data_IF_798961373724
#
_entry.id   IF_798961373724
#
_cell.length_a   1.000
_cell.length_b   1.000
_cell.length_c   1.000
_cell.angle_alpha   90.00
_cell.angle_beta   90.00
_cell.angle_gamma   90.00
#
_symmetry.space_group_name_H-M   'P 1'
#
loop_
_entity.id
_entity.type
_entity.pdbx_description
1 polymer ?
#
# COMPACT_ATOMS: atom_id res chain seq x y z
N UNK A 1 -16.08 -12.63 -14.68
CA UNK A 1 -16.61 -11.48 -15.71
C UNK A 1 -15.71 -9.91 -15.29
N UNK A 2 -14.20 -10.20 -16.51
CA UNK A 2 -13.72 -8.79 -16.09
C UNK A 2 -14.25 -7.70 -16.48
N UNK A 3 -15.49 -7.25 -16.42
CA UNK A 3 -16.18 -6.53 -17.42
C UNK A 3 -15.69 -4.79 -17.33
N UNK A 4 -15.12 -4.10 -16.46
CA UNK A 4 -15.17 -3.17 -16.29
C UNK A 4 -13.35 -2.50 -16.07
N UNK A 5 -12.39 -3.24 -15.94
CA UNK A 5 -10.93 -2.94 -16.00
C UNK A 5 -10.51 -2.07 -16.65
N UNK A 6 -10.69 -2.46 -17.65
CA UNK A 6 -10.49 -1.40 -18.45
C UNK A 6 -11.17 -0.18 -19.26
N UNK A 7 -12.50 -0.10 -18.34
CA UNK A 7 -13.03 1.21 -18.03
C UNK A 7 -12.54 1.77 -16.71
N UNK A 8 -12.06 1.02 -15.66
CA UNK A 8 -10.77 1.78 -14.35
C UNK A 8 -10.08 2.65 -15.67
N UNK A 9 -9.20 1.60 -15.84
CA UNK A 9 -7.79 2.20 -16.24
C UNK A 9 -7.60 3.37 -17.41
N UNK A 10 -9.08 3.14 -18.14
CA UNK A 10 -9.14 4.32 -18.82
C UNK A 10 -9.59 5.99 -17.85
N UNK A 11 -10.41 5.98 -16.92
CA UNK A 11 -10.76 6.57 -16.22
C UNK A 11 -9.38 7.30 -15.75
N UNK A 12 -8.59 5.79 -14.78
CA UNK A 12 -7.39 6.55 -14.47
C UNK A 12 -6.56 7.20 -14.91
N UNK A 13 -6.14 6.65 -16.39
CA UNK A 13 -5.43 7.35 -17.31
C UNK A 13 -5.79 9.23 -17.63
N UNK A 14 -7.62 9.41 -18.01
CA UNK A 14 -8.35 10.42 -17.73
C UNK A 14 -8.15 11.25 -16.54
N UNK A 15 -7.82 10.75 -15.58
CA UNK A 15 -7.65 11.38 -14.04
C UNK A 15 -6.39 12.04 -13.85
N UNK A 16 -5.46 10.86 -14.06
CA UNK A 16 -3.54 11.39 -13.66
C UNK A 16 -2.80 12.01 -14.96
N UNK A 17 -3.81 11.63 -16.10
CA UNK A 17 -3.10 12.14 -17.46
C UNK A 17 -1.83 10.98 -17.90
N UNK A 18 -0.97 12.02 -17.82
CA UNK A 18 0.80 11.44 -18.33
C UNK A 18 1.34 11.24 -17.07
N UNK A 19 0.45 10.76 -15.96
CA UNK A 19 1.16 11.13 -14.15
C UNK A 19 0.00 11.76 -13.52
N UNK A 20 0.15 11.09 -12.04
CA UNK A 20 0.28 11.84 -10.66
C UNK A 20 0.82 13.30 -10.64
N UNK A 21 0.74 14.60 -10.66
CA UNK A 21 1.22 15.31 -10.59
C UNK A 21 1.15 15.68 -9.07
N UNK A 22 2.09 14.86 -8.59
CA UNK A 22 2.62 14.77 -7.51
C UNK A 22 3.83 15.76 -6.71
N UNK A 23 5.05 15.66 -7.35
CA UNK A 23 5.69 17.14 -7.52
C UNK A 23 5.70 18.45 -7.61
N UNK A 24 6.19 18.80 -6.70
CA UNK A 24 6.33 20.34 -6.61
C UNK A 24 7.71 20.99 -6.76
N UNK A 25 7.65 21.50 -7.96
CA UNK A 25 9.33 22.20 -8.33
C UNK A 25 9.55 23.24 -7.29
N UNK A 26 10.41 23.05 -6.44
CA UNK A 26 11.38 24.10 -5.68
C UNK A 26 11.25 25.22 -6.63
N UNK A 27 11.37 26.86 -5.66
CA UNK A 27 11.27 28.23 -6.57
C UNK A 27 12.75 28.87 -7.70
N UNK A 28 13.43 27.32 -7.80
CA UNK A 28 13.87 28.02 -8.89
C UNK A 28 13.45 26.83 -10.30
N UNK A 29 12.82 25.94 -10.02
CA UNK A 29 11.78 25.38 -11.23
C UNK A 29 13.18 23.90 -11.25
N UNK A 30 14.19 23.74 -10.37
CA UNK A 30 14.80 22.28 -10.40
C UNK A 30 14.13 20.99 -9.42
N UNK A 31 14.49 20.07 -9.98
CA UNK A 31 13.82 18.93 -9.42
C UNK A 31 14.97 18.25 -8.84
N UNK A 32 15.00 18.15 -7.26
CA UNK A 32 15.89 17.64 -6.88
C UNK A 32 16.06 16.07 -6.51
N UNK A 33 16.00 15.56 -7.58
CA UNK A 33 16.11 14.19 -7.10
C UNK A 33 17.40 13.24 -6.38
N UNK A 34 17.62 12.71 -5.47
CA UNK A 34 18.55 12.41 -4.59
C UNK A 34 19.30 10.82 -5.19
N UNK A 35 18.61 9.93 -5.68
CA UNK A 35 18.92 8.74 -6.37
C UNK A 35 18.13 8.08 -6.83
N UNK A 36 18.51 7.33 -8.22
CA UNK A 36 17.63 6.52 -9.20
C UNK A 36 18.25 5.00 -8.34
N UNK A 37 16.98 4.28 -8.11
CA UNK A 37 16.98 3.02 -7.62
C UNK A 37 16.67 2.00 -8.69
N UNK A 38 17.01 0.95 -8.78
CA UNK A 38 16.87 0.14 -9.52
C UNK A 38 16.65 -1.22 -8.61
N UNK A 39 15.37 -2.48 -9.30
CA UNK A 39 15.37 -3.44 -8.66
C UNK A 39 13.94 -4.47 -8.83
N UNK A 40 14.40 -5.22 -8.46
CA UNK A 40 13.44 -6.18 -9.04
C UNK A 40 12.09 -6.05 -8.00
N UNK A 41 10.43 -6.41 -8.40
CA UNK A 41 9.57 -6.28 -7.80
C UNK A 41 9.51 -7.70 -6.78
N UNK A 42 8.92 -7.44 -5.34
CA UNK A 42 9.04 -8.51 -4.55
C UNK A 42 7.86 -9.12 -4.35
N UNK A 43 6.75 -8.09 -4.71
CA UNK A 43 5.20 -8.17 -4.31
C UNK A 43 5.14 -9.82 -4.37
N UNK A 44 4.24 -10.79 -3.69
CA UNK A 44 3.89 -11.98 -3.99
C UNK A 44 2.62 -11.84 -5.33
N UNK A 45 1.88 -10.92 -5.56
CA UNK A 45 1.38 -10.18 -6.13
C UNK A 45 1.97 -9.14 -7.02
N UNK A 46 1.78 -9.47 -8.16
CA UNK A 46 2.74 -8.61 -8.78
C UNK A 46 2.09 -7.68 -9.83
N UNK A 47 0.46 -7.87 -9.89
CA UNK A 47 -0.84 -7.42 -10.35
C UNK A 47 -0.63 -6.85 -11.83
N UNK A 48 -1.87 -6.47 -12.08
CA UNK A 48 -2.00 -5.72 -13.14
C UNK A 48 -2.06 -4.42 -13.44
N UNK A 49 -1.03 -4.24 -13.97
CA UNK A 49 -1.63 -2.81 -13.77
C UNK A 49 -0.41 -1.28 -14.28
N UNK A 50 -1.10 -0.21 -13.31
CA UNK A 50 0.33 0.71 -13.61
C UNK A 50 0.81 0.89 -12.09
N UNK A 51 1.93 1.18 -12.23
CA UNK A 51 2.90 1.71 -11.50
C UNK A 51 2.86 3.69 -11.06
N UNK A 52 2.42 4.29 -10.34
CA UNK A 52 2.00 5.29 -10.40
C UNK A 52 3.48 6.56 -9.60
N UNK A 53 3.33 7.72 -11.05
CA UNK A 53 4.73 8.58 -10.09
C UNK A 53 3.78 8.70 -8.66
N UNK A 54 5.06 8.89 -7.66
CA UNK A 54 4.62 9.29 -6.15
C UNK A 54 4.47 8.02 -5.44
N UNK A 55 4.04 6.91 -5.99
CA UNK A 55 3.95 5.58 -4.92
C UNK A 55 4.95 5.20 -4.56
N UNK A 56 4.43 5.30 -3.09
CA UNK A 56 5.21 4.54 -2.22
C UNK A 56 5.94 2.98 -2.67
N UNK A 57 7.38 3.03 -1.93
CA UNK A 57 7.65 1.56 -2.45
C UNK A 57 8.68 1.38 -1.23
N UNK A 58 8.87 0.43 -0.43
CA UNK A 58 10.08 -0.24 0.27
C UNK A 58 11.02 -0.64 -0.98
N UNK A 59 12.33 -0.04 -0.29
CA UNK A 59 13.37 -0.19 -1.22
C UNK A 59 14.54 -1.20 -0.46
N UNK A 60 14.29 -2.46 -0.34
CA UNK A 60 15.87 -3.18 0.56
C UNK A 60 16.96 -3.61 -0.36
N UNK A 61 17.84 -2.61 -0.35
CA UNK A 61 19.33 -2.73 -1.18
C UNK A 61 19.91 -4.49 -1.17
N UNK A 62 20.21 -4.71 -2.07
CA UNK A 62 20.97 -6.11 -2.81
C UNK A 62 19.50 -7.31 -2.67
N UNK A 63 18.19 -6.54 -2.66
CA UNK A 63 17.01 -7.03 -2.30
C UNK A 63 16.13 -7.12 -3.87
N UNK A 64 15.77 -5.57 -3.60
CA UNK A 64 14.99 -5.55 -4.59
C UNK A 64 13.74 -4.46 -3.81
N UNK A 65 12.46 -4.35 -4.75
CA UNK A 65 11.38 -3.45 -4.41
C UNK A 65 9.70 -4.00 -3.90
N UNK A 66 9.41 -3.92 -2.85
CA UNK A 66 7.57 -3.96 -3.02
C UNK A 66 7.11 -2.58 -2.63
N UNK A 67 6.45 -2.99 -3.73
CA UNK A 67 5.23 -1.83 -3.93
C UNK A 67 4.72 -1.69 -2.71
N UNK A 68 4.05 -1.00 -2.58
CA UNK A 68 2.89 -0.16 -1.04
C UNK A 68 1.87 0.10 -1.92
N UNK A 69 0.89 -0.84 -1.50
CA UNK A 69 -0.85 -0.62 -2.04
C UNK A 69 -1.44 -0.78 -0.93
N UNK A 70 -2.35 0.46 -0.91
CA UNK A 70 -3.61 0.54 -0.17
C UNK A 70 -4.79 0.95 -0.75
N UNK A 71 -5.49 0.17 -0.05
CA UNK A 71 -7.14 0.31 -0.59
C UNK A 71 -7.87 0.83 0.84
N UNK A 72 -8.51 2.23 0.84
CA UNK A 72 -9.65 2.74 0.83
C UNK A 72 -11.10 2.33 1.16
N UNK A 73 -11.59 1.59 2.66
CA UNK A 73 -12.59 0.98 2.49
C UNK A 73 -13.87 2.12 2.33
N UNK A 74 -14.89 1.85 1.44
CA UNK A 74 -16.16 2.66 1.78
C UNK A 74 -17.44 2.30 2.15
N UNK A 75 -17.60 1.04 2.69
CA UNK A 75 -18.77 0.52 3.04
C UNK A 75 -18.44 -0.35 4.96
N UNK A 76 -18.88 -0.12 5.30
CA UNK A 76 -18.83 -0.88 6.63
C UNK A 76 -19.01 -2.48 6.21
N UNK A 77 -18.38 -3.35 6.64
CA UNK A 77 -18.59 -4.54 6.48
C UNK A 77 -18.37 -5.65 7.98
N UNK A 78 -19.68 -6.01 8.66
CA UNK A 78 -19.70 -6.60 9.77
C UNK A 78 -19.16 -8.09 9.26
N UNK A 79 -18.45 -9.04 9.80
CA UNK A 79 -18.06 -10.50 9.49
C UNK A 79 -18.19 -10.68 7.99
N UNK A 80 -17.49 -9.77 7.02
CA UNK A 80 -18.23 -10.28 5.41
C UNK A 80 -17.22 -11.05 4.39
N UNK A 81 -17.14 -11.53 3.57
CA UNK A 81 -16.60 -11.74 2.68
C UNK A 81 -16.20 -10.82 1.92
N UNK A 82 -17.68 -10.17 1.35
CA UNK A 82 -17.82 -9.28 0.62
C UNK A 82 -17.37 -7.66 0.99
N UNK A 83 -16.11 -7.35 0.31
CA UNK A 83 -15.73 -5.62 1.09
C UNK A 83 -15.44 -4.55 -0.50
N UNK A 84 -16.25 -3.45 0.16
CA UNK A 84 -16.18 -2.24 -1.22
C UNK A 84 -14.77 -1.40 -0.92
N UNK A 85 -14.08 -1.00 -1.82
CA UNK A 85 -13.01 -0.56 -1.57
C UNK A 85 -12.79 0.94 -2.86
N UNK A 86 -12.65 2.26 -2.32
CA UNK A 86 -12.72 3.12 -3.36
C UNK A 86 -11.83 2.50 -5.25
N UNK A 87 -12.65 2.91 -6.05
CA UNK A 87 -12.21 2.97 -7.52
C UNK A 87 -12.42 4.67 -8.28
N UNK A 88 -11.86 5.30 -7.54
CA UNK A 88 -12.28 6.85 -8.48
C UNK A 88 -11.16 7.27 -9.24
N UNK A 89 -10.55 6.12 -9.51
CA UNK A 89 -9.06 6.56 -10.29
C UNK A 89 -7.85 6.68 -10.03
N UNK A 90 -7.87 7.48 -8.69
CA UNK A 90 -6.59 7.89 -7.62
C UNK A 90 -6.20 6.51 -7.08
N UNK A 91 -6.90 5.97 -7.03
CA UNK A 91 -6.50 4.44 -6.42
C UNK A 91 -5.94 3.32 -6.87
N UNK A 92 -5.46 2.71 -6.22
CA UNK A 92 -4.32 0.94 -6.84
C UNK A 92 -5.81 0.13 -7.21
N UNK A 93 -5.73 -0.64 -8.11
CA UNK A 93 -6.74 -1.33 -8.21
C UNK A 93 -6.29 -3.00 -7.80
N UNK A 94 -7.22 -3.14 -6.97
CA UNK A 94 -7.63 -4.58 -6.11
C UNK A 94 -7.22 -5.41 -7.26
N UNK A 95 -6.48 -6.60 -6.94
CA UNK A 95 -6.14 -8.18 -7.58
C UNK A 95 -7.02 -9.18 -6.75
N UNK A 96 -7.40 -10.02 -7.93
CA UNK A 96 -7.52 -11.38 -7.61
C UNK A 96 -6.46 -12.09 -6.93
N UNK A 97 -6.03 -12.96 -5.89
CA UNK A 97 -4.73 -13.31 -5.48
C UNK A 97 -3.91 -12.70 -4.22
N UNK A 98 -4.63 -11.37 -4.37
CA UNK A 98 -4.08 -10.63 -3.38
C UNK A 98 -4.24 -10.97 -1.69
N UNK A 99 -3.03 -10.70 -0.57
CA UNK A 99 -3.93 -10.72 0.33
C UNK A 99 -4.13 -9.76 1.78
N UNK A 100 -4.68 -9.24 1.72
CA UNK A 100 -5.05 -8.27 2.13
C UNK A 100 -5.11 -8.13 3.86
N UNK A 101 -4.60 -7.12 4.67
CA UNK A 101 -5.09 -7.04 6.15
C UNK A 101 -5.46 -5.67 6.46
N UNK A 102 -6.49 -5.56 7.30
CA UNK A 102 -6.72 -4.01 7.69
C UNK A 102 -5.23 -3.42 8.72
N UNK A 103 -4.95 -2.50 7.91
CA UNK A 103 -3.90 -1.34 7.94
C UNK A 103 -3.67 -1.75 9.89
N UNK A 104 -2.73 -1.16 10.33
CA UNK A 104 -2.37 -0.92 11.67
C UNK A 104 -1.86 0.17 11.84
N UNK A 105 -2.33 0.83 13.13
CA UNK A 105 -1.46 2.63 13.43
C UNK A 105 -0.98 2.52 13.70
N UNK A 106 -0.23 0.72 14.00
CA UNK A 106 1.75 1.10 14.37
C UNK A 106 1.96 -0.22 14.10
N UNK A 107 2.81 -0.86 13.51
CA UNK A 107 3.65 -1.45 13.32
C UNK A 107 4.36 -2.57 14.08
N UNK A 108 4.54 -1.76 15.32
CA UNK A 108 5.13 -2.27 16.87
C UNK A 108 4.66 -2.14 17.71
N UNK A 109 3.81 -3.14 18.30
CA UNK A 109 2.90 -2.76 19.46
C UNK A 109 3.80 -3.31 20.81
N UNK A 110 4.01 -2.34 21.65
CA UNK A 110 4.35 -2.44 22.87
C UNK A 110 3.07 -2.98 24.07
N UNK A 111 3.11 -4.86 25.01
CA UNK A 111 2.78 -5.30 25.53
C UNK A 111 3.58 -4.23 27.56
N UNK A 112 2.22 -4.91 28.03
CA UNK A 112 3.05 -4.50 29.40
C UNK A 112 2.50 -5.45 30.25
N UNK A 113 3.33 -6.45 30.78
CA UNK A 113 2.98 -7.47 32.24
C UNK A 113 3.90 -7.13 33.01
N UNK A 114 1.96 -7.06 34.05
CA UNK A 114 2.54 -6.74 35.34
C UNK A 114 2.57 -8.01 36.26
N UNK A 115 3.30 -8.20 37.08
CA UNK A 115 3.67 -9.76 37.92
C UNK A 115 3.49 -8.93 39.63
N UNK A 116 2.47 -9.32 40.52
CA UNK A 116 2.87 -8.95 41.47
C UNK A 116 3.93 -9.79 42.30
N UNK A 117 4.88 -9.47 42.99
CA UNK A 117 5.73 -10.61 43.67
C UNK A 117 5.12 -10.69 45.11
N UNK A 118 5.74 -11.58 45.91
CA UNK A 118 5.91 -11.40 47.66
C UNK A 118 6.76 -10.26 47.80
N UNK A 119 5.16 -9.72 48.93
CA UNK A 119 5.54 -8.25 49.53
C UNK A 119 4.51 -6.97 49.18
N UNK A 120 3.31 -7.20 48.26
CA UNK A 120 2.80 -6.69 46.87
C UNK A 120 3.46 -5.75 46.43
N UNK A 121 5.16 -6.37 46.18
CA UNK A 121 5.97 -5.19 45.10
C UNK A 121 4.86 -5.57 43.33
N UNK A 122 4.66 -4.61 43.05
CA UNK A 122 4.69 -4.71 41.57
C UNK A 122 5.74 -4.70 40.13
N UNK A 123 6.23 -5.69 39.55
CA UNK A 123 6.89 -5.69 38.41
C UNK A 123 6.41 -5.37 37.16
N UNK A 124 6.52 -4.43 36.56
CA UNK A 124 5.86 -4.38 35.21
C UNK A 124 6.38 -4.91 34.24
N UNK A 125 6.41 -4.99 33.12
CA UNK A 125 7.81 -5.36 31.91
C UNK A 125 7.14 -5.34 30.92
N UNK A 126 7.60 -4.69 29.98
CA UNK A 126 7.30 -3.92 28.91
C UNK A 126 7.82 -5.02 27.92
N UNK A 127 7.40 -5.39 26.82
CA UNK A 127 7.65 -6.55 25.63
C UNK A 127 7.02 -5.99 24.17
N UNK A 128 8.30 -5.51 23.12
CA UNK A 128 7.83 -5.25 22.00
C UNK A 128 7.95 -6.20 21.12
N UNK A 129 6.65 -6.38 20.26
CA UNK A 129 6.38 -7.00 19.37
C UNK A 129 5.49 -6.36 17.62
N UNK A 130 6.23 -7.11 16.64
CA UNK A 130 5.77 -7.07 15.56
C UNK A 130 4.34 -6.95 15.66
N UNK A 131 3.06 -6.24 14.99
CA UNK A 131 1.60 -6.08 14.78
C UNK A 131 1.27 -7.44 13.65
N UNK A 132 0.58 -8.42 14.11
CA UNK A 132 -0.35 -9.12 13.58
C UNK A 132 -1.38 -9.42 13.54
N UNK A 133 -2.33 -9.52 12.17
CA UNK A 133 -3.88 -9.30 12.39
C UNK A 133 -4.42 -10.30 11.23
N UNK A 134 -5.74 -10.11 10.72
CA UNK A 134 -6.30 -11.11 10.08
C UNK A 134 -6.01 -10.88 8.67
N UNK A 135 -5.70 -11.84 7.82
CA UNK A 135 -5.70 -11.07 6.37
C UNK A 135 -6.52 -12.17 5.65
N UNK A 136 -6.96 -11.82 4.75
CA UNK A 136 -7.76 -12.42 3.25
C UNK A 136 -7.31 -12.18 2.41
N UNK A 137 -7.49 -13.38 1.54
CA UNK A 137 -7.52 -13.55 -0.01
C UNK A 137 -8.36 -12.81 -0.43
N UNK A 138 -8.14 -12.29 -2.07
CA UNK A 138 -8.83 -11.64 -2.71
C UNK A 138 -9.43 -12.31 -3.88
N UNK A 139 -10.84 -13.19 -4.07
CA UNK A 139 -10.76 -14.30 -4.99
C UNK A 139 -11.01 -13.72 -6.22
N UNK A 140 -12.44 -12.63 -6.01
CA UNK A 140 -12.32 -11.57 -7.26
C UNK A 140 -12.99 -10.18 -7.30
N UNK A 141 -12.36 -9.70 -8.19
CA UNK A 141 -12.76 -7.92 -8.23
C UNK A 141 -14.01 -7.75 -9.12
N UNK A 142 -14.37 -6.77 -8.84
CA UNK A 142 -16.03 -6.21 -9.52
C UNK A 142 -15.35 -4.76 -9.48
N UNK A 143 -15.82 -4.32 -10.58
CA UNK A 143 -15.59 -2.53 -10.69
C UNK A 143 -16.73 -2.12 -11.16
N UNK A 144 -17.59 -1.48 -9.80
CA UNK A 144 -19.02 -0.70 -10.50
C UNK A 144 -18.32 0.72 -10.33
N UNK A 145 -18.71 1.25 -11.69
CA UNK A 145 -18.35 2.25 -12.87
C UNK A 145 -19.49 3.55 -12.30
N UNK A 146 -20.64 3.32 -11.60
CA UNK A 146 -21.89 4.35 -11.34
C UNK A 146 -21.42 4.48 -9.91
N UNK A 147 -20.62 3.65 -9.08
CA UNK A 147 -20.40 3.99 -7.51
C UNK A 147 -18.79 4.23 -7.71
N UNK A 148 -17.91 4.60 -8.57
CA UNK A 148 -16.68 4.06 -8.82
C UNK A 148 -16.27 3.24 -7.53
N UNK A 149 -16.08 2.33 -7.33
CA UNK A 149 -15.84 1.33 -5.94
C UNK A 149 -15.51 0.15 -6.62
N UNK A 150 -14.24 -0.67 -5.87
CA UNK A 150 -14.47 -1.91 -6.43
C UNK A 150 -14.89 -2.67 -5.54
N UNK A 151 -16.14 -3.87 -5.54
CA UNK A 151 -16.13 -4.92 -5.02
C UNK A 151 -15.53 -5.98 -4.84
N UNK A 152 -14.70 -6.12 -3.66
CA UNK A 152 -13.60 -7.64 -3.53
C UNK A 152 -14.80 -8.53 -2.86
N UNK A 153 -14.50 -9.80 -3.14
CA UNK A 153 -15.04 -10.97 -2.75
C UNK A 153 -13.71 -12.09 -2.08
N UNK A 154 -13.51 -11.75 -0.62
CA UNK A 154 -12.73 -12.40 0.02
C UNK A 154 -12.70 -14.29 0.69
N UNK A 155 -11.98 -14.81 0.77
CA UNK A 155 -12.16 -16.36 1.03
C UNK A 155 -12.07 -16.22 2.71
N UNK A 156 -12.21 -15.19 3.39
CA UNK A 156 -12.32 -14.95 4.71
C UNK A 156 -13.17 -13.53 5.27
N UNK A 157 -14.25 -14.07 6.20
CA UNK A 157 -14.84 -12.72 6.39
C UNK A 157 -14.06 -11.54 7.70
N UNK A 158 -14.05 -10.72 7.08
CA UNK A 158 -13.61 -9.50 7.66
C UNK A 158 -14.17 -8.26 8.19
N UNK A 159 -14.10 -7.92 9.05
CA UNK A 159 -14.88 -6.68 9.78
C UNK A 159 -14.42 -5.62 9.74
N UNK A 160 -14.66 -5.03 9.37
CA UNK A 160 -14.34 -3.30 8.60
C UNK A 160 -15.24 -1.87 8.90
N UNK A 161 -14.80 -0.94 9.29
CA UNK A 161 -15.28 0.12 8.97
C UNK A 161 -15.60 0.93 7.63
N UNK A 162 -16.25 1.72 7.01
CA UNK A 162 -15.72 2.70 6.10
C UNK A 162 -14.81 3.70 7.02
N UNK A 163 -13.59 4.06 5.65
CA UNK A 163 -12.17 4.90 6.19
C UNK A 163 -11.10 4.03 6.93
N UNK A 164 -11.44 2.60 7.10
CA UNK A 164 -10.21 2.25 7.07
C UNK A 164 -9.82 1.66 5.80
N UNK A 165 -8.19 1.13 5.76
CA UNK A 165 -7.57 1.29 5.26
C UNK A 165 -7.30 -0.48 5.07
N UNK A 166 -7.03 -1.29 3.66
CA UNK A 166 -6.45 -2.19 3.60
C UNK A 166 -4.90 -2.22 2.53
N UNK A 167 -3.91 -3.19 3.57
CA UNK A 167 -2.94 -2.86 2.76
C UNK A 167 -2.48 -5.02 2.46
N UNK A 168 -1.79 -4.78 1.60
CA UNK A 168 -0.75 -5.96 1.39
C UNK A 168 -0.30 -6.75 3.10
N UNK A 169 -0.76 -7.92 3.07
CA UNK A 169 0.13 -8.96 3.85
C UNK A 169 0.87 -9.79 3.00
N UNK A 170 2.13 -10.17 4.26
CA UNK A 170 2.71 -11.01 3.69
C UNK A 170 2.09 -12.45 3.88
N UNK A 171 2.60 -12.99 3.03
CA UNK A 171 2.08 -14.66 2.09
C UNK A 171 1.40 -14.77 0.78
N UNK A 172 0.96 -15.64 1.01
CA UNK A 172 0.14 -15.73 -0.49
C UNK A 172 -1.34 -16.42 0.05
N UNK A 173 -2.10 -16.34 1.41
CA UNK A 173 -2.80 -16.98 1.44
C UNK A 173 -3.12 -16.52 2.88
N UNK A 174 -4.52 -16.47 3.18
CA UNK A 174 -5.11 -16.17 4.52
C UNK A 174 -4.20 -16.94 5.98
N UNK A 175 -4.32 -15.63 7.13
CA UNK A 175 -3.52 -15.61 8.13
C UNK A 175 -4.42 -15.39 9.05
N UNK A 176 -4.48 -15.93 10.77
CA UNK A 176 -5.25 -15.28 11.13
C UNK A 176 -4.20 -14.42 12.05
N UNK A 177 -2.83 -14.40 11.99
CA UNK A 177 -1.68 -13.69 12.24
C UNK A 177 -0.83 -13.38 10.82
N UNK A 178 -1.44 -12.32 10.45
CA UNK A 178 -0.32 -11.89 8.98
C UNK A 178 0.04 -11.03 9.63
N UNK A 179 1.45 -10.47 9.04
CA UNK A 179 2.38 -9.08 8.99
C UNK A 179 2.16 -8.50 7.40
N UNK A 180 2.24 -7.36 8.52
CA UNK A 180 1.91 -6.30 6.58
C UNK A 180 3.65 -6.28 5.75
N UNK A 181 2.93 -6.65 4.46
CA UNK A 181 3.75 -6.47 3.40
C UNK A 181 4.99 -5.40 3.42
N UNK A 182 4.55 -4.60 3.79
CA UNK A 182 5.52 -2.93 3.45
C UNK A 182 5.48 -2.28 4.36
N UNK A 183 6.80 -2.57 5.10
CA UNK A 183 6.45 -1.88 6.61
C UNK A 183 7.26 -0.55 6.50
N UNK A 184 8.30 -0.17 6.27
CA UNK A 184 8.85 1.32 5.87
C UNK A 184 9.50 1.71 4.44
N UNK A 185 8.36 2.36 3.55
CA UNK A 185 8.31 2.62 2.56
C UNK A 185 9.10 3.82 2.69
N UNK A 186 9.89 4.07 2.07
CA UNK A 186 11.19 4.54 1.89
C UNK A 186 11.73 5.25 0.57
N UNK A 187 11.07 4.87 -0.55
CA UNK A 187 11.14 5.69 -2.20
C UNK A 187 10.26 6.12 -2.44
N UNK A 188 9.65 6.52 -3.52
CA UNK A 188 8.54 6.48 -4.82
C UNK A 188 9.34 6.57 -5.81
N UNK A 189 7.99 5.96 -6.49
CA UNK A 189 8.22 5.45 -8.03
C UNK A 189 7.77 7.03 -8.93
N UNK A 190 9.13 7.28 -9.58
CA UNK A 190 9.59 8.20 -10.45
C UNK A 190 8.10 8.90 -11.51
N UNK A 191 7.99 7.96 -11.80
CA UNK A 191 7.10 8.62 -13.62
C UNK A 191 6.07 7.15 -13.47
N UNK A 192 5.21 7.17 -14.02
CA UNK A 192 4.10 5.95 -14.53
C UNK A 192 4.76 5.73 -15.40
N UNK A 193 4.67 3.95 -15.11
CA UNK A 193 4.99 2.57 -15.86
C UNK A 193 3.80 1.99 -16.18
N UNK A 194 3.57 1.60 -17.22
CA UNK A 194 2.39 0.13 -17.40
C UNK A 194 3.49 -1.30 -16.84
N UNK A 195 2.94 -1.81 -16.04
CA UNK A 195 3.47 -3.18 -15.76
C UNK A 195 2.71 -4.30 -16.80
N UNK A 196 3.49 -4.52 -17.83
CA UNK A 196 2.58 -5.50 -18.43
C UNK A 196 3.56 -6.87 -18.82
N UNK A 197 2.33 -7.70 -18.79
CA UNK A 197 3.13 -8.77 -18.83
C UNK A 197 3.53 -9.55 -19.32
N UNK A 198 5.01 -10.21 -19.67
CA UNK A 198 5.64 -10.73 -20.46
C UNK A 198 5.86 -12.25 -20.09
N UNK A 199 5.20 -13.01 -20.64
CA UNK A 199 5.48 -14.41 -20.65
C UNK A 199 5.11 -15.27 -19.22
N UNK A 200 3.74 -14.12 -18.88
CA UNK A 200 2.96 -14.60 -17.60
C UNK A 200 4.42 -13.99 -16.02
N UNK A 201 5.24 -13.25 -16.36
CA UNK A 201 5.70 -12.26 -15.39
C UNK A 201 5.29 -10.70 -15.89
N UNK A 202 5.43 -10.15 -14.73
CA UNK A 202 5.57 -8.31 -15.02
C UNK A 202 6.45 -8.17 -15.52
N UNK A 203 6.83 -7.41 -16.70
CA UNK A 203 7.99 -7.17 -17.18
C UNK A 203 7.88 -5.83 -17.48
N UNK A 204 9.04 -5.57 -16.50
CA UNK A 204 10.04 -4.68 -16.53
C UNK A 204 11.06 -5.63 -17.47
N UNK A 205 11.68 -5.00 -18.77
CA UNK A 205 13.07 -5.92 -19.28
C UNK A 205 13.82 -6.44 -18.00
N UNK A 206 14.17 -7.72 -17.34
CA UNK A 206 14.56 -8.56 -17.05
C UNK A 206 14.31 -8.39 -14.91
N UNK A 207 12.89 -7.67 -15.04
CA UNK A 207 11.96 -7.74 -13.91
C UNK A 207 12.78 -6.68 -13.30
N UNK A 208 12.96 -5.80 -13.55
CA UNK A 208 14.05 -4.39 -13.02
C UNK A 208 12.78 -3.20 -13.47
N UNK A 209 13.20 -2.35 -12.30
CA UNK A 209 12.66 -0.78 -12.88
C UNK A 209 13.24 0.07 -12.04
N UNK A 210 13.12 1.46 -12.46
CA UNK A 210 13.71 2.31 -11.71
C UNK A 210 12.77 3.55 -10.83
N UNK A 211 13.13 3.45 -9.59
CA UNK A 211 12.70 4.10 -8.77
C UNK A 211 13.13 5.06 -8.49
N UNK A 212 12.64 6.66 -7.94
CA UNK A 212 13.91 7.59 -7.28
C UNK A 212 13.37 7.33 -5.65
N UNK A 213 14.68 7.75 -5.50
CA UNK A 213 14.94 8.25 -3.72
C UNK A 213 13.87 9.47 -3.35
N UNK A 214 14.01 9.61 -2.27
CA UNK A 214 13.63 10.54 -1.35
C UNK A 214 13.70 12.17 -2.18
N UNK A 215 12.35 12.79 -2.02
CA UNK A 215 12.64 13.98 -2.55
C UNK A 215 12.63 15.08 -1.63
N UNK A 216 13.18 15.88 -1.51
CA UNK A 216 13.01 17.45 -0.64
C UNK A 216 12.02 18.69 -1.13
N UNK A 217 10.85 17.58 -1.52
CA UNK A 217 9.62 18.54 -1.92
C UNK A 217 8.41 17.98 -0.87
N UNK A 218 7.42 19.28 -1.23
CA UNK A 218 6.10 19.27 -1.43
C UNK A 218 5.51 17.57 -2.11
N UNK A 219 4.76 16.70 -1.49
CA UNK A 219 3.99 15.60 -2.05
C UNK A 219 2.69 15.80 -1.93
N UNK A 220 1.76 15.96 -2.46
CA UNK A 220 0.74 16.17 -2.51
C UNK A 220 0.06 14.68 -2.09
N UNK A 221 -0.06 14.33 -0.56
CA UNK A 221 -0.35 13.05 -0.21
C UNK A 221 -1.75 12.43 -0.67
N UNK A 222 -2.82 13.63 -0.88
CA UNK A 222 -4.06 13.26 -1.23
C UNK A 222 -4.28 12.40 -2.75
N UNK A 223 -3.19 12.36 -3.64
CA UNK A 223 -2.81 11.99 -4.87
C UNK A 223 -2.00 11.02 -4.73
N UNK A 224 -1.40 10.48 -3.63
CA UNK A 224 -0.74 8.96 -4.03
C UNK A 224 -1.74 8.35 -3.72
N UNK A 225 -2.22 7.90 -2.42
CA UNK A 225 -2.72 6.43 -2.30
C UNK A 225 -3.32 6.63 -0.37
N UNK A 226 -4.26 5.72 -0.37
CA UNK A 226 -4.54 6.20 1.03
C UNK A 226 -3.64 5.59 1.80
N UNK A 227 -2.69 6.44 2.72
CA UNK A 227 -2.05 6.39 3.54
C UNK A 227 -2.38 5.92 5.01
N UNK A 228 -1.79 4.45 5.65
CA UNK A 228 -2.28 4.47 7.21
C UNK A 228 -1.24 5.02 7.84
N UNK A 229 -1.82 5.27 9.45
CA UNK A 229 -1.04 6.08 10.24
C UNK A 229 0.53 5.79 10.55
N UNK A 230 0.53 4.35 10.65
CA UNK A 230 1.98 4.20 9.99
C UNK A 230 3.00 4.29 9.67
N UNK A 231 2.22 4.52 8.23
CA UNK A 231 3.58 5.21 7.44
C UNK A 231 3.23 6.17 7.28
N UNK A 232 2.87 7.22 7.90
CA UNK A 232 2.72 8.80 7.92
C UNK A 232 3.38 8.48 9.19
N UNK A 233 3.53 8.27 10.11
CA UNK A 233 4.54 7.74 11.25
C UNK A 233 6.01 8.18 10.69
N UNK A 234 5.78 6.59 10.42
CA UNK A 234 7.51 6.53 9.87
C UNK A 234 8.06 7.47 8.74
N UNK A 235 7.35 7.80 7.60
CA UNK A 235 7.77 9.44 7.14
C UNK A 235 8.15 10.17 7.46
N UNK A 236 6.89 11.02 8.29
CA UNK A 236 7.31 11.88 9.12
C UNK A 236 8.46 11.64 9.99
N UNK A 237 9.29 10.90 10.52
CA UNK A 237 10.20 10.55 11.71
C UNK A 237 11.38 10.25 10.95
N UNK A 238 11.73 9.75 9.43
CA UNK A 238 12.14 9.27 8.84
C UNK A 238 12.44 9.64 7.39
N UNK A 239 11.89 10.61 6.74
CA UNK A 239 12.34 11.22 5.85
C UNK A 239 12.23 12.74 5.57
N UNK A 240 12.94 13.65 5.64
CA UNK A 240 13.33 14.58 5.50
C UNK A 240 12.63 15.49 4.11
N UNK A 241 12.67 16.57 4.47
CA UNK A 241 11.70 17.12 3.20
C UNK A 241 10.52 17.06 2.49
N UNK A 242 10.03 16.21 3.04
CA UNK A 242 8.36 15.86 2.26
C UNK A 242 7.52 16.72 3.35
N UNK A 243 6.72 17.40 2.05
CA UNK A 243 5.54 18.24 3.15
C UNK A 243 4.37 17.20 2.77
N UNK A 244 3.63 16.75 3.76
CA UNK A 244 2.50 16.11 4.10
C UNK A 244 1.42 16.86 4.18
N UNK A 245 0.80 17.21 3.13
CA UNK A 245 -0.09 18.34 2.93
C UNK A 245 -1.19 17.20 2.47
#
# INVERSE_FOLDING_TARGET
MVTNLAYFFERAKKVHGDGRWVWVKDSNGEDRRNVLLGGDILNPNKGLGHLWAGQLMEYKPGVGMYIFRSFLVTDNASASTTVYVNGDGYSDCPEVGQVLMKAPDSIMVTSYTSTVGANDAVTTTASEAEYTGQSAKVTKVEYDATNAKFKLTLDQAMTLSADDILVEAEGTSKSASAKVLVKHPNVFNEANRELLPTDGSFGFTNGKYAASGVYDKQIWIQRTQPLPKYVLAYNKSNIDGIFWV
#
